data_IF_248688237462
#
_entry.id   IF_248688237462
#
_cell.length_a   1.000
_cell.length_b   1.000
_cell.length_c   1.000
_cell.angle_alpha   90.00
_cell.angle_beta   90.00
_cell.angle_gamma   90.00
#
_symmetry.space_group_name_H-M   'P 1'
#
loop_
_entity.id
_entity.type
_entity.pdbx_description
1 polymer ?
#
# COMPACT_ATOMS: atom_id res chain seq x y z
N UNK A 1 2.75 7.92 23.87
CA UNK A 1 2.61 6.01 23.76
C UNK A 1 2.90 5.51 21.84
N UNK A 2 3.99 4.76 21.88
CA UNK A 2 4.11 4.86 20.31
C UNK A 2 3.00 4.04 19.92
N UNK A 3 2.58 4.14 18.67
CA UNK A 3 1.92 3.87 17.98
C UNK A 3 2.26 2.88 17.07
N UNK A 4 1.20 1.35 16.62
CA UNK A 4 2.01 0.34 16.00
C UNK A 4 2.34 0.70 14.59
N UNK A 5 3.22 0.73 14.01
CA UNK A 5 3.63 0.26 12.62
C UNK A 5 3.57 -0.84 11.88
N UNK A 6 3.57 -1.03 10.85
CA UNK A 6 3.51 -2.15 10.18
C UNK A 6 4.10 -1.61 8.78
N UNK A 7 5.57 -2.30 8.30
CA UNK A 7 6.38 -1.85 7.11
C UNK A 7 6.02 -3.19 6.16
N UNK A 8 6.01 -2.77 4.84
CA UNK A 8 6.91 -3.55 3.93
C UNK A 8 7.07 -3.15 2.16
N UNK A 9 8.22 -4.08 1.69
CA UNK A 9 8.79 -3.55 0.75
C UNK A 9 7.86 -4.26 -0.50
N UNK A 10 7.77 -3.28 -1.27
CA UNK A 10 7.24 -4.49 -2.83
C UNK A 10 8.01 -4.46 -3.82
N UNK A 11 8.40 -5.12 -5.12
CA UNK A 11 8.66 -4.70 -6.26
C UNK A 11 7.78 -4.80 -7.15
N UNK A 12 8.12 -4.36 -7.96
CA UNK A 12 7.53 -5.40 -9.82
C UNK A 12 8.14 -4.62 -10.60
N UNK A 13 9.03 -5.36 -11.44
CA UNK A 13 9.66 -4.46 -12.55
C UNK A 13 10.72 -3.63 -12.09
N UNK A 14 10.73 -2.82 -12.87
CA UNK A 14 11.60 -1.54 -12.41
C UNK A 14 10.89 -0.91 -10.89
N UNK A 15 9.98 -1.20 -10.40
CA UNK A 15 9.16 -0.08 -9.40
C UNK A 15 9.94 -0.88 -7.79
N UNK A 16 10.30 0.42 -7.07
CA UNK A 16 9.97 -0.16 -5.84
C UNK A 16 8.94 0.80 -4.70
N UNK A 17 7.96 0.14 -4.00
CA UNK A 17 7.52 0.36 -2.77
C UNK A 17 7.96 0.39 -1.93
N UNK A 18 7.93 0.65 -1.37
CA UNK A 18 8.14 1.44 0.61
C UNK A 18 6.72 1.64 1.32
N UNK A 19 6.45 0.71 1.97
CA UNK A 19 4.55 0.89 2.31
C UNK A 19 4.76 0.71 4.02
N UNK A 20 3.72 1.28 5.10
CA UNK A 20 3.75 1.52 5.82
C UNK A 20 2.21 1.46 6.14
N UNK A 21 2.04 0.62 7.45
CA UNK A 21 0.40 0.78 7.88
C UNK A 21 0.72 1.09 8.91
N UNK A 22 -0.52 2.13 9.38
CA UNK A 22 -0.83 2.32 10.53
C UNK A 22 -1.88 2.70 10.80
N UNK A 23 -2.86 2.41 12.37
CA UNK A 23 -3.94 1.91 12.46
C UNK A 23 -4.83 3.73 12.22
N UNK A 24 -5.88 3.28 11.62
CA UNK A 24 -6.67 4.53 10.76
C UNK A 24 -8.08 3.76 10.13
N UNK A 25 -8.30 4.84 9.10
CA UNK A 25 -9.81 3.92 8.84
C UNK A 25 -10.01 4.02 7.10
N UNK A 26 -8.95 3.45 6.49
CA UNK A 26 -8.89 3.18 5.09
C UNK A 26 -8.02 4.05 4.36
N UNK A 27 -7.12 5.36 4.65
CA UNK A 27 -7.10 6.26 3.88
C UNK A 27 -5.53 5.62 3.45
N UNK A 28 -5.01 5.85 1.78
CA UNK A 28 -4.19 5.36 1.29
C UNK A 28 -3.29 6.49 0.64
N UNK A 29 -2.29 6.87 0.98
CA UNK A 29 -1.94 7.95 0.51
C UNK A 29 -0.46 7.40 -0.11
N UNK A 30 0.11 7.83 -1.43
CA UNK A 30 1.02 7.44 -2.32
C UNK A 30 2.04 8.70 -2.82
N UNK A 31 2.95 9.01 -2.51
CA UNK A 31 4.07 9.92 -2.29
C UNK A 31 3.64 11.22 -2.45
N UNK A 32 2.96 10.95 -1.10
CA UNK A 32 2.35 12.02 -0.67
C UNK A 32 0.67 12.75 -1.39
N UNK A 33 0.32 11.63 -2.08
CA UNK A 33 -1.05 12.40 -2.47
C UNK A 33 -2.46 11.29 -2.47
N UNK A 34 -3.16 11.48 -2.47
CA UNK A 34 -4.30 10.33 -2.29
C UNK A 34 -4.21 9.52 -3.52
N UNK A 35 -4.64 8.15 -3.42
CA UNK A 35 -4.24 7.07 -4.09
C UNK A 35 -4.95 7.28 -4.98
N UNK A 36 -6.60 7.91 -5.33
CA UNK A 36 -7.18 8.28 -6.98
C UNK A 36 -6.80 9.37 -7.87
N UNK A 37 -5.94 10.33 -7.20
CA UNK A 37 -5.33 11.50 -7.56
C UNK A 37 -3.73 11.46 -7.91
N UNK A 38 -3.37 9.82 -7.52
CA UNK A 38 -1.93 9.89 -7.71
C UNK A 38 -2.18 9.04 -9.10
N UNK A 39 -3.12 8.04 -9.07
CA UNK A 39 -3.04 6.64 -10.35
C UNK A 39 -4.03 7.48 -11.45
N UNK A 40 -4.93 7.88 -10.56
CA UNK A 40 -5.95 8.49 -11.82
C UNK A 40 -6.83 7.26 -12.87
N UNK A 41 -6.82 6.02 -12.11
CA UNK A 41 -7.38 4.86 -12.80
C UNK A 41 -8.00 4.19 -11.71
N UNK A 42 -9.22 3.78 -11.72
CA UNK A 42 -9.85 2.62 -10.88
C UNK A 42 -9.46 1.53 -11.13
N UNK A 43 -8.71 1.13 -12.02
CA UNK A 43 -8.10 -0.49 -12.08
C UNK A 43 -6.96 -0.60 -11.57
N UNK A 44 -6.10 0.42 -11.64
CA UNK A 44 -4.79 0.73 -10.65
C UNK A 44 -4.99 1.03 -8.99
N UNK A 45 -6.32 1.15 -8.66
CA UNK A 45 -6.72 1.45 -7.49
C UNK A 45 -7.06 0.36 -6.72
N UNK A 46 -7.92 -0.66 -7.63
CA UNK A 46 -8.12 -1.99 -7.21
C UNK A 46 -7.15 -2.69 -6.88
N UNK A 47 -6.06 -2.87 -7.82
CA UNK A 47 -4.48 -3.30 -7.81
C UNK A 47 -4.07 -3.33 -6.35
N UNK A 48 -4.11 -2.05 -5.83
CA UNK A 48 -3.97 -1.42 -4.79
C UNK A 48 -4.10 -1.91 -3.39
N UNK A 49 -5.62 -2.10 -3.42
CA UNK A 49 -6.33 -2.05 -2.39
C UNK A 49 -6.33 -3.71 -2.42
N UNK A 50 -6.07 -4.57 -3.14
CA UNK A 50 -6.73 -5.95 -3.46
C UNK A 50 -5.88 -6.48 -1.93
N UNK A 51 -5.00 -7.10 -1.65
CA UNK A 51 -4.52 -7.55 -0.39
C UNK A 51 -5.46 -7.18 0.92
N UNK A 52 -6.08 -5.85 1.12
CA UNK A 52 -6.40 -5.06 2.06
C UNK A 52 -8.24 -5.85 2.35
N UNK A 53 -8.54 -5.81 0.89
CA UNK A 53 -9.89 -6.38 0.51
C UNK A 53 -9.85 -7.63 1.17
N UNK A 54 -8.74 -8.62 0.55
CA UNK A 54 -8.73 -10.19 0.97
C UNK A 54 -8.85 -10.25 2.19
N UNK A 55 -8.46 -9.43 3.10
CA UNK A 55 -8.26 -9.61 4.30
C UNK A 55 -8.99 -8.73 5.36
N UNK A 56 -9.93 -8.06 4.28
CA UNK A 56 -11.22 -7.28 5.56
C UNK A 56 -10.24 -6.16 6.54
N UNK A 57 -8.77 -5.25 5.95
CA UNK A 57 -8.33 -4.38 6.73
C UNK A 57 -8.61 -3.06 5.90
N UNK A 58 -9.28 -2.79 4.97
CA UNK A 58 -9.45 -1.86 4.20
C UNK A 58 -10.01 -0.65 5.17
N UNK A 59 -10.49 -0.49 6.55
CA UNK A 59 -11.33 0.13 7.20
C UNK A 59 -10.26 0.05 8.42
N UNK A 60 -9.16 -0.96 8.82
CA UNK A 60 -8.70 -0.95 9.90
C UNK A 60 -7.30 0.44 9.86
N UNK A 61 -6.79 0.19 8.77
CA UNK A 61 -5.37 0.63 8.64
C UNK A 61 -5.50 1.67 7.40
N UNK A 62 -4.61 3.02 8.01
CA UNK A 62 -4.61 3.87 7.04
C UNK A 62 -2.83 3.24 6.32
N UNK A 63 -2.79 3.12 4.70
CA UNK A 63 -1.47 3.37 4.44
C UNK A 63 -0.61 4.21 3.27
N UNK A 64 0.51 4.41 4.19
CA UNK A 64 1.15 5.51 3.70
C UNK A 64 2.52 4.57 2.56
N UNK A 65 2.18 4.92 1.58
CA UNK A 65 3.34 3.87 0.20
C UNK A 65 4.48 5.26 -0.36
N UNK A 66 5.59 5.29 0.01
CA UNK A 66 6.15 5.78 -1.64
C UNK A 66 6.63 5.36 -2.31
N UNK A 67 6.62 4.92 -3.90
CA UNK A 67 7.47 4.30 -4.65
C UNK A 67 8.03 5.14 -5.80
N UNK A 68 8.72 4.43 -6.47
CA UNK A 68 10.04 4.91 -7.49
C UNK A 68 10.03 3.93 -8.40
N UNK A 69 10.12 4.83 -9.73
CA UNK A 69 10.82 3.34 -10.93
C UNK A 69 9.36 3.05 -11.56
N UNK A 70 9.74 2.53 -12.63
CA UNK A 70 9.09 2.07 -13.63
C UNK A 70 7.44 2.48 -13.82
N UNK A 71 6.41 1.98 -14.36
CA UNK A 71 4.80 3.18 -14.51
C UNK A 71 4.29 2.60 -14.31
N UNK A 72 2.74 3.34 -14.11
CA UNK A 72 1.97 3.35 -13.21
C UNK A 72 1.55 1.89 -13.04
N UNK A 73 1.24 0.55 -13.92
CA UNK A 73 1.09 -0.78 -13.44
C UNK A 73 1.94 -1.26 -12.65
N UNK A 74 3.25 -0.81 -12.70
CA UNK A 74 4.06 -1.86 -12.16
C UNK A 74 4.17 -1.22 -10.77
N UNK A 75 4.06 0.36 -10.68
CA UNK A 75 3.91 1.17 -9.51
C UNK A 75 2.74 0.57 -8.73
N UNK A 76 1.64 0.37 -8.99
CA UNK A 76 0.19 -0.01 -8.37
C UNK A 76 1.00 -1.73 -7.97
N UNK A 77 1.81 -2.41 -8.69
CA UNK A 77 1.79 -4.28 -8.27
C UNK A 77 3.30 -4.00 -7.27
N UNK A 78 3.69 -2.96 -7.47
CA UNK A 78 4.91 -2.88 -6.44
C UNK A 78 4.16 -2.51 -5.10
N UNK A 79 3.22 -1.43 -4.85
CA UNK A 79 2.74 -1.03 -3.70
C UNK A 79 1.63 -2.32 -3.13
N UNK A 80 0.86 -3.18 -3.90
CA UNK A 80 0.03 -4.14 -4.02
C UNK A 80 0.84 -5.01 -3.13
N UNK A 81 2.56 -5.42 -3.04
CA UNK A 81 3.43 -6.60 -2.77
C UNK A 81 4.03 -5.77 -1.08
N UNK A 82 4.08 -4.50 -1.46
CA UNK A 82 4.37 -4.41 -0.09
C UNK A 82 3.22 -4.02 0.74
N UNK A 83 2.25 -3.93 0.65
CA UNK A 83 0.79 -3.95 1.42
C UNK A 83 0.52 -5.39 1.70
N UNK A 84 0.89 -6.46 1.05
CA UNK A 84 0.65 -7.65 1.20
C UNK A 84 1.86 -7.97 2.49
N UNK A 85 2.57 -7.78 2.08
CA UNK A 85 3.93 -7.96 3.22
C UNK A 85 3.94 -7.31 4.94
N UNK A 86 3.47 -6.06 4.14
CA UNK A 86 3.11 -5.19 5.96
C UNK A 86 1.89 -6.50 6.51
N UNK A 87 0.79 -6.34 6.10
CA UNK A 87 -0.09 -7.35 6.21
C UNK A 87 0.50 -9.10 7.17
N UNK A 88 1.55 -9.28 6.52
CA UNK A 88 2.46 -10.52 7.15
C UNK A 88 2.82 -10.15 8.53
N UNK A 89 3.94 -8.74 8.36
CA UNK A 89 4.05 -8.20 9.62
C UNK A 89 2.92 -7.59 10.79
N UNK A 90 2.09 -7.86 10.25
CA UNK A 90 0.72 -7.60 11.33
C UNK A 90 0.54 -8.88 11.61
N UNK A 91 0.48 -10.12 11.28
CA UNK A 91 0.38 -11.16 11.81
C UNK A 91 1.55 -11.34 12.54
N UNK A 92 2.38 -11.50 12.26
CA UNK A 92 3.44 -12.19 13.14
C UNK A 92 3.99 -10.72 14.63
N UNK A 93 3.68 -10.10 14.23
CA UNK A 93 3.49 -9.16 15.90
C UNK A 93 2.75 -10.01 16.82
#
# INVERSE_FOLDING_TARGET
>A
MAVAQYYGTGRRKSSVARVRLVPGTGKITVNKRELNDYFGRQTLELIVKQPLNLTNTVEQYDVIATVAGGGPSGQAGAIRHGISRALLDVDLS
#
